data_IF_206189260979
#
_entry.id   IF_206189260979
#
_cell.length_a   1.000
_cell.length_b   1.000
_cell.length_c   1.000
_cell.angle_alpha   90.00
_cell.angle_beta   90.00
_cell.angle_gamma   90.00
#
_symmetry.space_group_name_H-M   'P 1'
#
loop_
_entity.id
_entity.type
_entity.pdbx_description
1 polymer ?
#
# COMPACT_ATOMS: atom_id res chain seq x y z
N UNK A 1 -14.45 9.03 16.08
CA UNK A 1 -14.24 7.77 15.87
C UNK A 1 -13.86 7.22 17.92
N UNK A 2 -14.49 6.04 18.03
CA UNK A 2 -14.36 5.45 19.98
C UNK A 2 -13.24 5.22 19.73
N UNK A 3 -12.68 4.47 20.97
CA UNK A 3 -11.38 3.73 20.99
C UNK A 3 -11.76 2.44 20.44
N UNK A 4 -13.14 1.19 20.82
CA UNK A 4 -12.99 0.20 20.73
C UNK A 4 -13.67 0.26 18.79
N UNK A 5 -14.23 1.52 18.30
CA UNK A 5 -14.08 1.63 16.59
C UNK A 5 -12.78 1.57 15.91
N UNK A 6 -11.51 1.87 16.78
CA UNK A 6 -10.42 2.01 16.16
C UNK A 6 -9.45 0.87 16.28
N UNK A 7 -9.64 0.15 17.38
CA UNK A 7 -9.38 -1.23 17.40
C UNK A 7 -9.95 -1.96 16.28
N UNK A 8 -10.90 -2.02 15.98
CA UNK A 8 -11.78 -2.92 14.88
C UNK A 8 -11.58 -2.02 13.67
N UNK A 9 -10.78 -1.10 13.41
CA UNK A 9 -10.43 -0.41 12.09
C UNK A 9 -9.78 -1.82 11.26
N UNK A 10 -9.83 -1.55 10.09
CA UNK A 10 -9.22 -2.50 9.06
C UNK A 10 -7.64 -2.19 8.88
N UNK A 11 -6.69 -3.06 9.02
CA UNK A 11 -5.32 -2.26 9.22
C UNK A 11 -5.10 -1.62 8.18
N UNK A 12 -5.53 -1.91 6.69
CA UNK A 12 -5.86 -1.49 5.17
C UNK A 12 -6.12 0.33 5.60
N UNK A 13 -7.35 0.34 6.30
CA UNK A 13 -7.76 2.07 6.42
C UNK A 13 -6.82 2.78 7.02
N UNK A 14 -5.22 2.84 6.86
CA UNK A 14 -4.82 3.13 7.64
C UNK A 14 -4.83 4.72 8.06
N UNK A 15 -5.21 5.69 7.28
CA UNK A 15 -5.07 7.08 7.23
C UNK A 15 -6.34 7.20 8.30
N UNK A 16 -7.51 7.17 8.50
CA UNK A 16 -7.79 6.55 9.86
C UNK A 16 -7.12 6.09 10.79
N UNK A 17 -6.48 5.15 10.83
CA UNK A 17 -5.61 4.66 12.21
C UNK A 17 -4.54 5.71 12.58
N UNK A 18 -4.12 6.74 11.62
CA UNK A 18 -3.00 7.51 11.85
C UNK A 18 -3.37 9.01 12.31
N UNK A 19 -4.55 9.37 11.57
CA UNK A 19 -5.40 10.29 11.89
C UNK A 19 -5.53 9.99 13.82
N UNK A 20 -6.57 9.37 13.95
CA UNK A 20 -6.53 8.72 15.67
C UNK A 20 -5.72 9.07 16.47
N UNK A 21 -4.47 8.02 15.71
CA UNK A 21 -3.76 7.29 17.26
C UNK A 21 -2.97 9.32 17.50
N UNK A 22 -2.78 10.47 16.33
CA UNK A 22 -1.97 11.51 16.41
C UNK A 22 -2.78 12.65 17.59
N UNK A 23 -4.19 12.43 17.04
CA UNK A 23 -5.31 12.98 17.75
C UNK A 23 -5.29 12.61 19.23
N UNK A 24 -5.05 11.06 19.33
CA UNK A 24 -5.01 10.46 20.26
C UNK A 24 -3.97 11.11 21.31
N UNK A 25 -2.71 10.95 21.23
CA UNK A 25 -1.25 11.20 21.36
C UNK A 25 -1.58 13.08 22.02
N UNK A 26 -2.22 13.80 20.71
CA UNK A 26 -2.06 15.02 21.37
C UNK A 26 -2.71 15.31 22.22
N UNK A 27 -3.93 14.80 22.30
CA UNK A 27 -5.13 14.65 23.64
C UNK A 27 -4.25 14.20 25.01
N UNK A 28 -3.52 13.11 25.02
CA UNK A 28 -3.22 12.71 26.20
C UNK A 28 -2.29 13.60 26.44
N UNK A 29 -1.04 14.50 25.58
CA UNK A 29 -0.09 15.60 25.86
C UNK A 29 -0.46 16.46 26.38
N UNK A 30 -1.97 17.20 26.04
CA UNK A 30 -2.80 18.11 26.03
C UNK A 30 -3.27 18.59 27.38
N UNK A 31 -3.70 17.54 28.22
CA UNK A 31 -4.72 17.18 29.46
C UNK A 31 -4.50 16.55 30.44
N UNK A 32 -3.02 16.59 31.06
CA UNK A 32 -2.02 16.73 31.70
C UNK A 32 -2.47 14.72 31.98
N UNK A 33 -2.07 14.34 31.31
CA UNK A 33 -2.24 12.45 30.87
C UNK A 33 -3.15 11.91 31.93
N UNK A 34 -4.59 12.00 31.47
CA UNK A 34 -5.75 11.48 32.06
C UNK A 34 -5.56 10.12 32.03
N UNK A 35 -5.98 9.33 33.38
CA UNK A 35 -5.38 8.28 33.53
C UNK A 35 -6.33 6.47 32.91
N UNK A 36 -7.40 6.93 32.67
CA UNK A 36 -8.56 5.92 31.57
C UNK A 36 -7.96 5.96 30.07
N UNK A 37 -7.24 7.41 29.32
CA UNK A 37 -6.59 7.20 28.48
C UNK A 37 -5.20 6.51 28.37
N UNK A 38 -4.45 6.66 29.78
CA UNK A 38 -3.20 6.07 29.47
C UNK A 38 -3.21 4.00 29.12
N UNK A 39 -4.52 3.52 29.81
CA UNK A 39 -4.51 2.30 29.74
C UNK A 39 -4.53 1.66 28.44
N UNK A 40 -5.02 2.78 27.29
CA UNK A 40 -5.04 2.48 26.23
C UNK A 40 -3.96 2.92 25.17
N UNK A 41 -2.70 3.65 26.20
CA UNK A 41 -2.16 3.83 24.95
C UNK A 41 -0.74 2.56 24.77
N UNK A 42 -0.63 1.92 25.15
CA UNK A 42 -0.02 0.75 24.35
C UNK A 42 -1.18 -0.33 23.42
N UNK A 43 -2.40 -0.34 23.72
CA UNK A 43 -2.89 -1.09 22.91
C UNK A 43 -3.17 0.07 21.32
N UNK A 44 -3.68 1.08 21.42
CA UNK A 44 -3.39 1.91 20.45
C UNK A 44 -2.05 1.81 19.57
N UNK A 45 -0.90 2.19 20.58
CA UNK A 45 0.45 2.02 19.81
C UNK A 45 0.70 0.85 19.39
N UNK A 46 0.33 -0.20 19.62
CA UNK A 46 0.75 -1.52 19.14
C UNK A 46 -0.71 -1.68 17.71
N UNK A 47 -1.43 -1.21 17.81
CA UNK A 47 -2.85 -1.44 16.48
C UNK A 47 -1.89 -0.25 15.62
N UNK A 48 -1.67 0.86 16.07
CA UNK A 48 -0.54 1.75 15.11
C UNK A 48 0.53 1.15 14.08
N UNK A 49 1.64 0.22 15.02
CA UNK A 49 2.92 -0.41 14.93
C UNK A 49 2.40 -1.73 13.80
N UNK A 50 1.10 -2.55 14.44
CA UNK A 50 0.78 -3.45 13.25
C UNK A 50 0.42 -2.91 12.17
N UNK A 51 -0.45 -1.22 11.80
CA UNK A 51 -0.61 -0.73 10.27
C UNK A 51 0.25 -0.45 10.29
N UNK A 52 1.41 0.48 10.49
CA UNK A 52 2.69 0.37 9.75
C UNK A 52 3.29 -0.65 9.46
N UNK A 53 3.56 -1.92 10.12
CA UNK A 53 3.93 -3.50 9.68
C UNK A 53 3.44 -3.76 8.31
N UNK A 54 2.05 -3.75 8.30
CA UNK A 54 1.16 -4.14 7.05
C UNK A 54 1.72 -2.71 5.76
N UNK A 55 2.12 -1.79 5.95
CA UNK A 55 2.28 -1.24 4.85
C UNK A 55 4.04 -0.68 4.61
N UNK A 56 4.87 -1.37 5.55
CA UNK A 56 5.95 -1.31 5.50
C UNK A 56 7.09 -2.07 6.36
N UNK A 57 7.93 -2.05 6.32
CA UNK A 57 8.89 -3.02 6.89
C UNK A 57 9.19 -2.49 8.21
N UNK A 58 9.13 -2.04 9.04
CA UNK A 58 9.73 -1.86 10.67
C UNK A 58 10.88 -2.75 11.34
N UNK A 59 11.80 -2.27 11.15
CA UNK A 59 13.44 -2.55 12.06
C UNK A 59 12.84 -2.95 13.49
N UNK A 60 13.03 -4.49 13.74
CA UNK A 60 12.60 -4.97 14.69
C UNK A 60 12.78 -3.75 16.16
N UNK A 61 14.32 -3.59 16.31
CA UNK A 61 15.11 -2.60 17.00
C UNK A 61 14.47 -0.91 17.28
N UNK A 62 13.86 -1.12 16.27
CA UNK A 62 13.00 0.64 16.11
C UNK A 62 12.08 -0.01 16.97
N UNK A 63 11.23 -0.52 16.59
CA UNK A 63 9.80 -1.20 17.41
C UNK A 63 9.96 -1.46 18.46
N UNK A 64 10.91 -2.20 19.17
CA UNK A 64 11.65 -2.31 20.35
C UNK A 64 11.73 -0.77 21.25
N UNK A 65 12.49 0.06 20.72
CA UNK A 65 12.52 1.53 21.49
C UNK A 65 11.20 2.08 21.58
N UNK A 66 10.24 2.28 20.21
CA UNK A 66 9.27 2.90 20.50
C UNK A 66 8.35 2.03 21.35
N UNK A 67 8.25 0.65 21.79
CA UNK A 67 7.55 0.16 22.98
C UNK A 67 7.97 -0.02 24.38
N UNK A 68 9.67 0.43 24.51
CA UNK A 68 10.33 1.11 25.61
C UNK A 68 9.87 2.09 25.86
N UNK A 69 9.73 3.35 25.22
CA UNK A 69 9.59 4.62 25.35
C UNK A 69 8.34 4.89 25.98
N UNK A 70 6.92 3.93 25.20
CA UNK A 70 5.93 3.70 25.80
C UNK A 70 5.53 3.17 27.57
N UNK A 71 6.14 2.29 27.57
CA UNK A 71 6.16 1.64 29.21
C UNK A 71 7.22 2.35 29.80
N UNK A 72 8.27 3.32 29.43
CA UNK A 72 8.28 4.20 30.12
C UNK A 72 7.81 5.67 30.30
N UNK A 73 7.22 5.92 29.48
CA UNK A 73 5.79 6.99 30.13
C UNK A 73 4.75 6.72 30.37
N UNK A 74 4.01 5.25 30.39
CA UNK A 74 3.34 4.57 31.44
C UNK A 74 3.59 4.61 33.21
N UNK A 75 5.31 4.04 33.02
CA UNK A 75 5.31 4.22 34.28
C UNK A 75 5.69 5.91 35.11
N UNK A 76 6.37 6.55 34.36
CA UNK A 76 6.64 7.72 34.92
C UNK A 76 5.52 8.62 35.39
N UNK A 77 4.24 8.39 34.35
CA UNK A 77 2.72 8.89 34.81
C UNK A 77 1.94 8.63 36.05
N UNK A 78 2.13 7.01 36.02
CA UNK A 78 1.62 5.98 37.10
C UNK A 78 2.58 6.76 38.56
N UNK A 79 4.07 7.19 38.39
CA UNK A 79 4.64 7.59 39.59
C UNK A 79 4.35 8.75 39.75
N UNK A 80 4.08 9.72 39.16
CA UNK A 80 3.61 11.04 39.07
C UNK A 80 2.15 10.97 39.32
N UNK A 81 1.34 10.31 39.55
CA UNK A 81 0.07 10.02 39.96
C UNK A 81 0.02 9.79 41.56
N UNK A 82 0.92 8.34 42.12
CA UNK A 82 1.03 7.54 43.34
C UNK A 82 2.05 9.13 44.22
N UNK A 83 2.32 10.42 43.58
CA UNK A 83 2.82 11.53 44.37
C UNK A 83 2.02 12.44 44.67
N UNK A 84 1.20 12.85 43.80
CA UNK A 84 -0.22 13.37 43.78
C UNK A 84 -1.15 13.01 45.00
N UNK A 85 -1.04 11.62 44.89
CA UNK A 85 -2.36 10.98 46.04
C UNK A 85 -1.65 11.06 47.58
N UNK A 86 -0.21 11.38 47.67
CA UNK A 86 0.47 11.52 48.92
C UNK A 86 0.56 12.72 49.73
N UNK A 87 0.67 12.56 51.20
CA UNK A 87 0.37 13.34 51.95
C UNK A 87 1.41 14.38 51.60
N UNK A 88 1.62 15.66 51.70
CA UNK A 88 2.85 16.81 51.62
C UNK A 88 4.21 16.48 52.66
N UNK A 89 3.46 15.73 53.64
CA UNK A 89 5.23 15.57 54.65
C UNK A 89 5.79 14.04 54.02
N UNK A 90 5.03 13.25 53.14
CA UNK A 90 5.48 11.63 52.22
C UNK A 90 6.65 12.66 51.22
N UNK A 91 5.94 13.58 50.74
CA UNK A 91 6.36 14.47 49.58
C UNK A 91 7.94 15.08 50.00
N UNK A 92 7.89 15.19 50.89
CA UNK A 92 9.25 16.12 51.62
C UNK A 92 10.22 15.06 51.94
N UNK A 93 9.46 13.97 52.26
CA UNK A 93 10.98 12.79 52.70
C UNK A 93 11.26 12.33 51.90
N UNK A 94 10.23 12.06 50.49
CA UNK A 94 11.08 11.63 49.08
C UNK A 94 11.88 12.95 48.51
N UNK A 95 12.22 13.97 49.11
CA UNK A 95 12.89 14.78 48.32
C UNK A 95 14.24 14.74 47.86
N UNK A 96 14.39 14.39 46.42
CA UNK A 96 15.30 14.50 45.19
C UNK A 96 14.71 13.40 44.14
N UNK A 97 13.93 14.06 43.11
CA UNK A 97 13.69 13.43 41.88
C UNK A 97 13.30 14.51 40.92
N UNK A 98 13.89 15.28 40.63
CA UNK A 98 13.05 16.65 39.94
C UNK A 98 12.39 16.55 38.76
N UNK A 99 11.50 17.45 38.15
CA UNK A 99 11.48 17.03 37.01
C UNK A 99 10.63 15.99 36.14
N UNK A 100 10.12 15.57 36.96
CA UNK A 100 9.26 14.32 36.07
C UNK A 100 7.92 14.68 35.25
N UNK A 101 7.77 16.00 35.33
CA UNK A 101 6.03 16.58 34.71
C UNK A 101 7.28 17.08 33.29
N UNK A 102 7.84 17.51 33.17
CA UNK A 102 8.79 17.92 32.17
C UNK A 102 9.40 16.86 31.08
N UNK A 103 9.77 15.55 32.26
CA UNK A 103 10.50 14.13 31.17
C UNK A 103 9.43 13.52 30.80
N UNK A 104 7.95 13.26 31.48
CA UNK A 104 6.48 12.88 30.35
C UNK A 104 6.58 13.81 29.57
N UNK A 105 6.53 15.11 29.40
CA UNK A 105 6.39 15.99 28.28
C UNK A 105 7.73 15.60 27.57
N UNK A 106 8.67 15.74 27.52
CA UNK A 106 9.57 15.25 26.48
C UNK A 106 9.61 13.81 26.26
N UNK A 107 9.01 12.81 27.00
CA UNK A 107 9.28 11.49 26.07
C UNK A 107 7.61 11.69 25.10
N UNK A 108 6.56 12.03 25.47
CA UNK A 108 5.59 12.17 24.86
C UNK A 108 5.96 12.87 23.53
N UNK A 109 6.57 14.25 23.32
CA UNK A 109 6.88 14.81 22.18
C UNK A 109 8.35 13.61 21.44
N UNK A 110 8.81 12.96 21.80
CA UNK A 110 9.66 11.72 21.52
C UNK A 110 8.91 11.12 21.06
N UNK A 111 7.91 10.65 21.56
CA UNK A 111 6.57 9.33 21.39
C UNK A 111 6.02 9.87 19.79
N UNK A 112 5.86 11.35 19.63
CA UNK A 112 4.89 11.54 18.84
C UNK A 112 5.94 11.76 17.64
N UNK A 113 7.02 12.39 17.58
CA UNK A 113 8.27 12.46 16.62
C UNK A 113 8.25 11.17 15.91
N UNK A 114 9.08 9.93 16.89
CA UNK A 114 9.15 8.85 16.33
C UNK A 114 7.53 8.61 15.36
N UNK A 115 6.16 8.95 16.36
CA UNK A 115 4.93 8.24 15.09
C UNK A 115 4.93 9.32 14.21
N UNK A 116 5.40 10.43 13.78
CA UNK A 116 5.53 10.84 12.72
C UNK A 116 6.62 10.74 11.38
N UNK A 117 7.87 10.13 12.15
CA UNK A 117 8.76 9.25 11.00
C UNK A 117 8.05 8.33 11.22
N UNK A 118 7.60 7.43 11.66
CA UNK A 118 6.91 5.65 11.24
C UNK A 118 5.92 6.53 10.19
N UNK A 119 5.11 7.30 10.17
CA UNK A 119 4.32 7.97 9.37
C UNK A 119 5.18 8.04 7.91
N UNK A 120 5.87 8.72 7.97
CA UNK A 120 6.58 9.28 7.30
C UNK A 120 7.51 8.21 6.61
N UNK A 121 8.31 6.99 7.38
CA UNK A 121 8.91 6.49 6.78
C UNK A 121 7.96 5.19 5.84
N UNK A 122 6.41 5.06 6.33
CA UNK A 122 5.77 4.19 5.87
C UNK A 122 5.00 5.17 4.81
N UNK A 123 4.88 6.06 3.92
CA UNK A 123 4.26 6.86 3.60
C UNK A 123 5.35 7.26 2.49
N UNK A 124 6.79 7.17 2.90
CA UNK A 124 7.82 6.82 1.88
C UNK A 124 7.96 5.74 1.14
N UNK A 125 8.23 4.70 1.85
CA UNK A 125 7.62 3.65 1.41
C UNK A 125 6.44 2.87 0.50
N UNK A 126 4.88 3.68 0.95
CA UNK A 126 4.20 3.80 -0.08
C UNK A 126 4.55 4.36 -0.87
N UNK A 127 5.14 5.48 -0.92
CA UNK A 127 5.49 6.56 -2.01
C UNK A 127 6.69 5.35 -3.06
N UNK A 128 7.21 4.42 -2.31
CA UNK A 128 8.23 3.40 -3.16
C UNK A 128 7.61 1.80 -3.43
N UNK A 129 6.21 1.52 -2.66
CA UNK A 129 5.11 0.80 -3.14
C UNK A 129 4.07 0.90 -4.14
N UNK A 130 4.08 2.46 -3.76
CA UNK A 130 2.68 2.64 -4.80
C UNK A 130 3.37 3.93 -6.21
N UNK A 131 4.33 4.48 -5.73
CA UNK A 131 4.52 5.79 -6.65
C UNK A 131 6.31 5.44 -7.36
N UNK A 132 7.25 4.92 -6.48
CA UNK A 132 8.21 4.73 -6.83
C UNK A 132 8.86 3.19 -7.03
N UNK A 133 7.71 2.00 -6.89
CA UNK A 133 8.52 0.70 -8.15
C UNK A 133 8.99 1.32 -9.70
N UNK A 134 8.98 2.26 -9.99
CA UNK A 134 9.78 1.98 -11.58
C UNK A 134 10.61 1.57 -11.61
N UNK A 135 10.21 -0.51 -11.20
CA UNK A 135 11.09 -1.13 -12.17
C UNK A 135 10.88 -0.61 -13.70
N UNK A 136 11.43 0.12 -13.98
CA UNK A 136 12.22 0.64 -15.57
C UNK A 136 11.58 -0.09 -16.35
N UNK A 137 10.65 -0.42 -16.77
CA UNK A 137 10.28 -0.92 -17.94
C UNK A 137 9.23 -2.11 -17.64
N UNK A 138 8.65 -2.42 -16.61
CA UNK A 138 7.65 -3.95 -16.39
C UNK A 138 6.31 -2.70 -16.38
N UNK A 139 6.08 -2.17 -15.80
CA UNK A 139 4.18 -1.64 -15.56
C UNK A 139 4.07 -0.18 -16.16
N UNK A 140 3.41 0.04 -16.72
CA UNK A 140 2.86 1.75 -17.28
C UNK A 140 1.95 1.78 -17.42
N UNK A 141 0.57 2.04 -16.40
CA UNK A 141 -0.37 2.14 -16.23
C UNK A 141 -1.07 3.40 -16.75
N UNK A 142 -0.15 4.23 -17.17
CA UNK A 142 -0.55 5.04 -18.55
C UNK A 142 -0.82 5.39 -19.40
N UNK A 143 -0.47 3.94 -20.16
CA UNK A 143 -0.96 3.66 -21.50
C UNK A 143 -1.99 2.84 -21.93
N UNK A 144 -2.81 2.11 -20.42
CA UNK A 144 -3.78 1.85 -20.91
C UNK A 144 -4.99 2.06 -21.67
N UNK A 145 -5.54 1.68 -22.34
CA UNK A 145 -6.57 1.92 -23.12
C UNK A 145 -7.81 1.90 -22.36
N UNK A 146 -7.80 2.55 -21.63
CA UNK A 146 -9.25 2.93 -20.61
C UNK A 146 -10.66 3.46 -21.34
N UNK A 147 -10.63 3.56 -22.40
CA UNK A 147 -11.93 3.73 -23.41
C UNK A 147 -12.61 2.45 -24.05
N UNK A 148 -11.66 1.47 -24.46
CA UNK A 148 -11.29 0.19 -24.17
C UNK A 148 -12.07 -0.96 -23.33
N UNK A 149 -10.95 -0.76 -22.08
CA UNK A 149 -11.57 -1.60 -21.19
C UNK A 149 -12.97 -0.94 -20.47
N UNK A 150 -13.38 0.14 -20.70
CA UNK A 150 -14.73 0.50 -20.35
C UNK A 150 -15.97 0.35 -21.30
N UNK A 151 -15.98 0.19 -22.50
CA UNK A 151 -16.68 -0.70 -23.85
C UNK A 151 -16.73 -2.11 -23.26
N UNK A 152 -15.72 -3.12 -23.19
CA UNK A 152 -15.57 -4.38 -22.76
C UNK A 152 -16.13 -4.56 -21.47
N UNK A 153 -16.67 -3.42 -20.46
CA UNK A 153 -17.04 -4.01 -19.26
C UNK A 153 -18.63 -3.43 -19.61
N UNK A 154 -18.78 -2.23 -20.34
CA UNK A 154 -20.33 -2.20 -20.95
C UNK A 154 -20.53 -3.26 -21.76
N UNK A 155 -19.98 -4.09 -22.33
CA UNK A 155 -20.49 -4.95 -23.72
C UNK A 155 -21.11 -6.19 -22.25
N UNK A 156 -19.95 -6.50 -21.49
CA UNK A 156 -20.24 -7.72 -20.72
C UNK A 156 -21.28 -7.16 -19.73
N UNK A 157 -21.87 -6.07 -18.89
CA UNK A 157 -23.34 -5.69 -18.06
C UNK A 157 -24.30 -5.94 -19.52
N UNK A 158 -24.12 -5.20 -20.63
CA UNK A 158 -25.27 -5.76 -21.55
C UNK A 158 -25.97 -7.41 -21.55
N UNK A 159 -24.99 -7.83 -22.01
CA UNK A 159 -24.68 -9.57 -22.16
C UNK A 159 -25.43 -10.20 -20.48
N UNK A 160 -24.70 -9.49 -19.36
CA UNK A 160 -25.46 -10.00 -18.31
C UNK A 160 -26.80 -9.70 -18.05
N UNK A 161 -27.29 -8.24 -18.42
CA UNK A 161 -28.60 -7.89 -18.34
C UNK A 161 -29.91 -8.62 -19.34
N UNK A 162 -29.33 -9.32 -20.09
CA UNK A 162 -30.13 -10.18 -21.43
C UNK A 162 -29.91 -11.54 -21.35
N UNK A 163 -29.33 -12.29 -20.14
CA UNK A 163 -29.33 -13.86 -19.51
C UNK A 163 -30.83 -13.82 -18.74
N UNK A 164 -31.30 -14.76 -19.27
CA UNK A 164 -32.50 -15.45 -18.60
C UNK A 164 -32.33 -16.65 -17.32
N UNK A 165 -31.03 -16.70 -17.31
CA UNK A 165 -30.78 -18.03 -16.38
C UNK A 165 -30.68 -17.81 -14.93
N UNK A 166 -30.32 -16.62 -14.42
CA UNK A 166 -30.03 -16.50 -13.22
C UNK A 166 -31.03 -14.96 -12.73
N UNK A 167 -31.17 -15.00 -11.81
CA UNK A 167 -32.36 -13.73 -10.91
C UNK A 167 -31.98 -12.58 -11.31
N UNK A 168 -33.03 -11.53 -11.35
CA UNK A 168 -32.68 -10.03 -11.22
C UNK A 168 -31.73 -10.24 -10.08
N UNK A 169 -31.91 -10.11 -8.91
CA UNK A 169 -31.44 -9.58 -7.57
C UNK A 169 -29.77 -9.93 -8.14
N UNK A 170 -29.35 -11.24 -8.68
CA UNK A 170 -28.04 -11.71 -8.69
C UNK A 170 -27.39 -10.74 -9.90
N UNK A 171 -27.96 -10.59 -11.03
CA UNK A 171 -27.88 -9.99 -11.81
C UNK A 171 -26.98 -8.37 -11.64
N UNK A 172 -28.28 -7.56 -10.79
CA UNK A 172 -27.91 -6.44 -10.18
C UNK A 172 -26.49 -6.10 -9.59
N UNK A 173 -26.82 -7.44 -8.46
CA UNK A 173 -25.26 -7.08 -7.95
C UNK A 173 -24.18 -7.58 -8.57
N UNK A 174 -23.71 -8.03 -9.57
CA UNK A 174 -22.82 -8.27 -10.59
C UNK A 174 -22.40 -6.69 -11.66
N UNK A 175 -24.21 -6.20 -11.85
CA UNK A 175 -23.82 -5.27 -12.52
C UNK A 175 -23.36 -4.05 -11.62
N UNK A 176 -23.86 -3.64 -10.27
CA UNK A 176 -23.02 -2.84 -9.48
C UNK A 176 -22.07 -3.06 -9.09
N UNK A 177 -21.56 -4.14 -9.04
CA UNK A 177 -20.08 -4.51 -8.95
C UNK A 177 -19.06 -3.91 -10.45
N UNK A 178 -19.47 -4.29 -11.69
CA UNK A 178 -19.19 -3.92 -12.65
C UNK A 178 -19.09 -2.03 -12.82
N UNK A 179 -20.37 -1.27 -12.44
CA UNK A 179 -20.45 -0.36 -12.32
C UNK A 179 -19.33 0.88 -11.56
N UNK A 180 -19.02 0.15 -10.12
CA UNK A 180 -17.95 0.56 -9.66
C UNK A 180 -16.69 0.63 -10.26
N UNK A 181 -16.65 -0.11 -11.07
CA UNK A 181 -15.25 -0.47 -12.12
C UNK A 181 -15.14 0.48 -13.09
N UNK A 182 -16.23 0.65 -13.98
CA UNK A 182 -16.24 1.90 -14.68
C UNK A 182 -16.08 3.10 -13.85
N UNK A 183 -17.05 3.44 -12.90
CA UNK A 183 -16.61 4.94 -12.11
C UNK A 183 -15.45 4.84 -11.77
N UNK A 184 -14.44 4.09 -11.46
CA UNK A 184 -13.06 3.96 -11.17
C UNK A 184 -12.16 3.89 -12.69
N UNK A 185 -12.66 3.80 -13.72
CA UNK A 185 -11.75 4.10 -14.92
C UNK A 185 -11.80 5.66 -15.08
N UNK A 186 -12.80 6.07 -14.89
CA UNK A 186 -12.84 7.63 -14.83
C UNK A 186 -12.48 8.30 -14.25
N UNK A 187 -11.38 8.16 -13.34
CA UNK A 187 -10.55 8.85 -12.24
C UNK A 187 -9.16 8.96 -13.10
N UNK A 188 -8.40 10.09 -12.96
CA UNK A 188 -7.13 10.12 -13.88
C UNK A 188 -6.23 9.84 -12.89
N UNK A 189 -6.55 9.34 -12.12
CA UNK A 189 -5.68 8.43 -11.23
C UNK A 189 -6.51 7.19 -11.15
N UNK A 190 -5.51 5.46 -11.23
CA UNK A 190 -6.38 4.37 -11.13
C UNK A 190 -5.60 3.28 -10.89
N UNK A 191 -6.30 2.52 -9.50
CA UNK A 191 -5.54 1.38 -9.36
C UNK A 191 -5.94 0.47 -9.74
N UNK A 192 -5.04 0.09 -10.90
CA UNK A 192 -5.34 -1.19 -12.05
C UNK A 192 -5.26 -2.80 -11.54
N UNK A 193 -4.47 -3.21 -10.44
CA UNK A 193 -4.63 -3.92 -9.80
C UNK A 193 -6.30 -4.08 -8.78
N UNK A 194 -6.72 -3.63 -8.28
CA UNK A 194 -7.76 -3.14 -8.09
C UNK A 194 -9.30 -3.45 -8.83
N UNK A 195 -8.57 -3.15 -10.18
CA UNK A 195 -10.12 -2.56 -11.32
C UNK A 195 -9.91 -4.53 -11.53
N UNK A 196 -8.29 -4.99 -11.87
CA UNK A 196 -8.31 -6.66 -12.51
C UNK A 196 -8.86 -7.71 -11.31
N UNK A 197 -8.52 -7.31 -9.96
CA UNK A 197 -9.17 -7.82 -9.12
C UNK A 197 -10.15 -8.16 -8.84
N UNK A 198 -11.16 -6.62 -9.09
CA UNK A 198 -12.71 -6.60 -9.04
C UNK A 198 -12.91 -7.57 -10.32
N UNK A 199 -12.44 -7.45 -12.22
CA UNK A 199 -12.80 -8.21 -13.40
C UNK A 199 -12.39 -9.64 -12.62
N UNK A 200 -11.55 -10.13 -12.04
CA UNK A 200 -11.16 -11.70 -12.34
C UNK A 200 -12.15 -12.06 -11.27
N UNK A 201 -12.57 -11.78 -9.86
CA UNK A 201 -13.76 -11.87 -9.26
C UNK A 201 -14.92 -12.09 -9.95
N UNK A 202 -15.06 -11.24 -10.68
CA UNK A 202 -16.14 -11.39 -11.79
C UNK A 202 -16.20 -12.08 -12.52
N UNK A 203 -15.17 -13.14 -13.19
CA UNK A 203 -15.09 -14.05 -14.05
C UNK A 203 -15.16 -15.30 -13.24
N UNK A 204 -14.51 -15.10 -12.39
CA UNK A 204 -14.68 -16.38 -11.31
C UNK A 204 -16.42 -17.03 -11.01
N UNK A 205 -16.94 -15.66 -10.35
CA UNK A 205 -18.59 -16.02 -10.36
C UNK A 205 -19.58 -16.34 -11.34
N UNK A 206 -18.84 -15.62 -12.86
CA UNK A 206 -20.05 -15.39 -13.47
C UNK A 206 -19.43 -17.58 -14.23
N UNK A 207 -18.11 -17.88 -13.95
CA UNK A 207 -17.90 -19.56 -14.31
C UNK A 207 -18.62 -20.38 -13.55
N UNK A 208 -18.80 -20.10 -12.04
CA UNK A 208 -19.46 -20.86 -10.98
C UNK A 208 -20.97 -20.71 -11.83
N UNK A 209 -21.48 -19.32 -12.06
CA UNK A 209 -23.08 -19.47 -12.44
C UNK A 209 -23.45 -19.97 -13.74
N UNK A 210 -22.44 -19.93 -14.62
CA UNK A 210 -22.16 -20.55 -16.30
C UNK A 210 -22.40 -22.08 -16.44
N UNK A 211 -21.03 -21.87 -15.39
CA UNK A 211 -21.24 -24.30 -15.18
C UNK A 211 -22.25 -24.53 -15.00
N UNK A 212 -23.26 -23.99 -13.78
CA UNK A 212 -24.80 -24.68 -13.69
C UNK A 212 -25.94 -24.88 -15.14
N UNK A 213 -25.67 -24.22 -16.16
CA UNK A 213 -26.37 -23.52 -17.38
C UNK A 213 -25.74 -24.08 -18.22
N UNK A 214 -25.88 -25.69 -19.11
CA UNK A 214 -24.78 -26.23 -20.29
C UNK A 214 -25.34 -25.29 -21.32
N UNK A 215 -24.26 -25.51 -22.45
CA UNK A 215 -24.05 -24.55 -23.76
C UNK A 215 -23.39 -23.11 -23.70
N UNK A 216 -23.50 -22.72 -24.34
CA UNK A 216 -23.14 -21.27 -25.06
C UNK A 216 -24.60 -19.86 -24.49
N UNK A 217 -24.15 -19.56 -23.25
CA UNK A 217 -24.99 -19.18 -22.87
C UNK A 217 -24.78 -17.15 -22.46
N UNK A 218 -25.39 -16.00 -22.16
CA UNK A 218 -24.93 -14.51 -22.49
C UNK A 218 -23.60 -14.89 -21.05
N UNK A 219 -24.03 -15.29 -20.22
CA UNK A 219 -22.79 -15.29 -18.90
C UNK A 219 -21.77 -16.09 -19.28
N UNK A 220 -21.47 -17.07 -19.99
CA UNK A 220 -20.95 -17.19 -20.87
C UNK A 220 -19.92 -16.30 -21.43
N UNK A 221 -20.39 -15.72 -22.75
CA UNK A 221 -19.85 -14.97 -23.11
C UNK A 221 -19.91 -13.11 -22.77
N UNK A 222 -20.24 -12.67 -21.86
CA UNK A 222 -20.43 -11.62 -20.45
C UNK A 222 -18.75 -12.12 -19.84
N UNK A 223 -18.80 -13.18 -19.46
CA UNK A 223 -17.28 -13.44 -18.87
C UNK A 223 -15.79 -14.01 -19.73
N UNK A 224 -16.68 -14.25 -21.03
CA UNK A 224 -14.88 -13.82 -22.22
C UNK A 224 -14.99 -12.54 -22.71
N UNK A 225 -15.73 -11.54 -22.17
CA UNK A 225 -15.84 -10.22 -22.56
C UNK A 225 -14.88 -9.29 -21.01
N UNK A 226 -14.83 -9.80 -19.98
CA UNK A 226 -14.40 -9.59 -18.91
C UNK A 226 -12.78 -10.64 -19.03
N UNK A 227 -12.83 -11.77 -19.31
CA UNK A 227 -11.82 -12.46 -19.87
C UNK A 227 -10.65 -11.67 -20.73
N UNK A 228 -11.42 -10.91 -21.74
CA UNK A 228 -10.62 -9.94 -22.79
C UNK A 228 -10.42 -9.12 -22.30
N UNK A 229 -10.96 -8.22 -21.61
CA UNK A 229 -11.01 -6.94 -20.70
C UNK A 229 -9.56 -7.02 -19.85
N UNK A 230 -9.61 -8.18 -18.63
CA UNK A 230 -8.29 -8.37 -18.20
C UNK A 230 -6.95 -8.40 -18.93
N UNK A 231 -7.41 -9.05 -20.29
CA UNK A 231 -6.00 -9.31 -21.47
C UNK A 231 -5.87 -8.00 -21.56
N UNK A 232 -6.64 -7.06 -22.33
CA UNK A 232 -6.65 -5.13 -22.70
C UNK A 232 -5.81 -4.84 -21.97
N UNK A 233 -6.13 -5.25 -20.14
CA UNK A 233 -5.56 -4.01 -19.23
C UNK A 233 -3.73 -4.88 -18.90
N UNK A 234 -3.94 -6.24 -18.94
CA UNK A 234 -2.13 -6.21 -18.80
C UNK A 234 -1.92 -6.31 -20.16
N UNK A 235 -2.02 -6.00 -21.53
CA UNK A 235 -1.64 -6.02 -22.66
C UNK A 235 -1.14 -4.06 -22.44
N UNK A 236 -2.00 -3.56 -21.79
CA UNK A 236 -1.91 -2.10 -22.42
C UNK A 236 -1.21 -1.23 -21.25
N UNK A 237 -1.19 -2.10 -19.91
CA UNK A 237 -0.74 -1.81 -18.57
C UNK A 237 0.72 -2.31 -18.37
N UNK A 238 0.76 -3.38 -19.60
CA UNK A 238 1.76 -4.74 -18.71
C UNK A 238 2.60 -4.49 -20.47
N UNK A 239 3.37 -3.24 -20.50
CA UNK A 239 4.36 -3.14 -21.70
C UNK A 239 5.10 -4.33 -21.56
N UNK A 240 5.36 -5.26 -21.57
CA UNK A 240 6.47 -6.73 -22.16
C UNK A 240 5.90 -6.22 -23.82
N UNK A 241 7.27 -5.31 -23.81
CA UNK A 241 8.72 -5.51 -24.81
C UNK A 241 8.50 -5.81 -25.94
N UNK A 242 7.84 -4.93 -27.05
CA UNK A 242 8.19 -4.72 -28.48
C UNK A 242 9.13 -3.82 -28.83
N UNK A 243 9.01 -2.83 -27.71
CA UNK A 243 10.62 -1.53 -27.81
C UNK A 243 11.69 -2.40 -27.23
N UNK A 244 11.53 -2.77 -25.54
CA UNK A 244 12.73 -3.37 -24.96
C UNK A 244 12.93 -4.50 -25.90
N UNK A 245 12.56 -5.05 -26.67
CA UNK A 245 12.99 -6.40 -27.24
C UNK A 245 14.16 -5.96 -28.27
N UNK A 246 12.81 -5.10 -29.15
CA UNK A 246 14.12 -3.98 -30.02
C UNK A 246 15.28 -3.57 -29.64
N UNK A 247 15.17 -2.89 -28.61
CA UNK A 247 16.31 -2.06 -27.99
C UNK A 247 16.89 -3.17 -27.01
N UNK A 248 16.65 -4.06 -26.53
CA UNK A 248 18.12 -4.71 -25.80
C UNK A 248 18.66 -5.49 -27.09
N UNK A 249 17.55 -6.12 -27.93
CA UNK A 249 18.64 -6.83 -29.21
C UNK A 249 19.55 -6.12 -29.91
N UNK A 250 18.58 -4.94 -30.09
CA UNK A 250 19.80 -4.29 -30.94
C UNK A 250 20.92 -3.48 -30.36
N UNK A 251 20.81 -2.82 -28.83
CA UNK A 251 21.92 -2.74 -28.10
C UNK A 251 22.99 -3.88 -27.69
N UNK A 252 22.40 -4.81 -27.85
CA UNK A 252 23.33 -6.39 -27.39
C UNK A 252 24.25 -6.34 -29.32
N UNK A 253 23.65 -6.33 -30.34
CA UNK A 253 24.16 -5.98 -31.60
C UNK A 253 24.77 -5.05 -31.93
N UNK A 254 24.43 -3.77 -31.46
CA UNK A 254 25.53 -2.27 -31.58
C UNK A 254 26.81 -2.92 -30.70
N UNK A 255 26.29 -2.88 -29.00
CA UNK A 255 27.50 -3.59 -28.42
C UNK A 255 28.93 -4.65 -29.08
N UNK A 256 28.09 -5.60 -29.27
CA UNK A 256 28.78 -6.96 -29.88
C UNK A 256 29.33 -6.14 -31.15
N UNK A 257 28.25 -5.04 -32.37
CA UNK A 257 29.74 -4.85 -33.06
C UNK A 257 30.65 -3.78 -32.99
N UNK A 258 30.28 -3.02 -31.96
CA UNK A 258 31.55 -2.03 -31.34
C UNK A 258 32.72 -3.13 -30.77
N UNK A 259 32.67 -4.28 -30.13
CA UNK A 259 33.28 -4.70 -29.74
C UNK A 259 34.29 -5.66 -30.67
N UNK A 260 33.57 -5.82 -31.93
CA UNK A 260 34.27 -6.17 -33.11
C UNK A 260 35.25 -5.31 -33.87
N UNK A 261 34.60 -4.19 -33.71
CA UNK A 261 35.21 -3.10 -34.65
C UNK A 261 36.51 -2.44 -33.99
N UNK A 262 36.37 -2.08 -32.28
CA UNK A 262 37.53 -2.28 -31.80
C UNK A 262 39.11 -3.80 -31.61
N UNK A 263 38.34 -4.75 -32.44
CA UNK A 263 39.14 -5.89 -31.83
C UNK A 263 39.83 -5.64 -33.80
N UNK A 264 38.98 -5.14 -34.22
CA UNK A 264 39.35 -5.27 -36.04
C UNK A 264 40.31 -4.16 -36.04
N UNK A 265 40.09 -3.01 -35.02
CA UNK A 265 41.10 -1.98 -34.96
C UNK A 265 42.94 -2.15 -34.37
N UNK A 266 42.20 -2.97 -33.08
CA UNK A 266 43.28 -3.50 -32.79
C UNK A 266 44.21 -4.47 -33.68
N UNK A 267 43.53 -5.55 -34.06
CA UNK A 267 44.34 -6.16 -35.38
C UNK A 267 45.68 -5.50 -36.15
N UNK A 268 44.57 -4.44 -36.96
CA UNK A 268 45.40 -3.41 -37.91
C UNK A 268 46.49 -2.39 -37.08
N UNK A 269 46.37 -2.13 -36.00
CA UNK A 269 47.37 -1.57 -35.31
C UNK A 269 48.67 -2.38 -34.99
N UNK A 270 48.85 -3.67 -34.54
CA UNK A 270 49.46 -4.52 -34.60
C UNK A 270 49.98 -5.30 -35.67
N UNK A 271 49.30 -5.11 -36.95
CA UNK A 271 49.77 -5.31 -38.02
C UNK A 271 50.52 -4.51 -38.65
N UNK A 272 50.29 -3.13 -38.27
CA UNK A 272 51.20 -2.22 -38.84
C UNK A 272 52.49 -2.15 -37.91
N UNK A 273 52.45 -2.12 -37.01
CA UNK A 273 53.72 -2.02 -36.25
C UNK A 273 54.94 -3.50 -36.52
N UNK A 274 54.24 -4.22 -37.21
CA UNK A 274 54.81 -5.23 -37.70
C UNK A 274 55.67 -5.67 -38.96
N UNK A 275 55.41 -4.11 -39.80
CA UNK A 275 55.79 -3.85 -40.99
C UNK A 275 56.84 -2.36 -40.73
N UNK A 276 56.60 -2.18 -39.74
CA UNK A 276 58.02 -0.50 -39.47
C UNK A 276 59.39 -1.48 -38.79
N UNK A 277 59.41 -2.90 -38.44
CA UNK A 277 60.29 -3.50 -37.59
C UNK A 277 61.24 -4.52 -39.01
#
# INVERSE_FOLDING_TARGET
>A
MTFTEYLNTDLDNSDLIFEYYLQYLSNLSSKEFPYEEQIQLKATSTKFINCIDNLSYVVKEKKEKYFDLINAIVEDVKMNRRRKDKSKILLFLLGKNGNIIPKIKDDFEELYSQTLEFIGDASNMRHYRYDNLKLNGFFQPENSNKQQVKQLILDAIELIEKDTTISDKVKKQIIEYLQRVIKKLDNQYINWSSVIGCIKETIIVLGALGGFVGGITPLVLAKEKLEETSTVIEKTSININYKTINETFNIQNVERLEQLNNTIFQLEQNNTNLLEE
#
